data_IF_890480987818
#
_entry.id   IF_890480987818
#
_cell.length_a   1.000
_cell.length_b   1.000
_cell.length_c   1.000
_cell.angle_alpha   90.00
_cell.angle_beta   90.00
_cell.angle_gamma   90.00
#
_symmetry.space_group_name_H-M   'P 1'
#
loop_
_entity.id
_entity.type
_entity.pdbx_description
1 polymer ?
#
# COMPACT_ATOMS: atom_id res chain seq x y z
N UNK A 1 -6.64 17.06 -2.50
CA UNK A 1 -7.23 16.71 -0.84
C UNK A 1 -5.84 17.65 -0.15
N UNK A 2 -6.12 17.96 0.90
CA UNK A 2 -5.10 18.94 1.80
C UNK A 2 -4.01 17.93 3.06
N UNK A 3 -3.14 18.14 3.39
CA UNK A 3 -2.58 17.05 4.42
C UNK A 3 -3.71 16.70 5.22
N UNK A 4 -4.82 17.11 5.89
CA UNK A 4 -5.59 16.96 7.21
C UNK A 4 -6.40 15.45 6.43
N UNK A 5 -7.21 16.10 5.07
CA UNK A 5 -8.00 14.58 4.26
C UNK A 5 -7.13 13.84 3.75
N UNK A 6 -5.99 13.59 3.59
CA UNK A 6 -4.92 12.50 3.20
C UNK A 6 -4.62 11.83 4.43
N UNK A 7 -4.37 12.05 5.25
CA UNK A 7 -4.31 11.31 6.80
C UNK A 7 -5.68 11.03 7.33
N UNK A 8 -6.56 11.04 6.95
CA UNK A 8 -7.80 10.89 7.80
C UNK A 8 -7.95 10.08 6.34
N UNK A 9 -7.58 10.30 5.72
CA UNK A 9 -8.01 9.15 4.27
C UNK A 9 -7.29 7.82 4.44
N UNK A 10 -5.86 7.92 5.04
CA UNK A 10 -4.75 6.76 5.90
C UNK A 10 -5.71 5.84 6.42
N UNK A 11 -6.08 6.70 7.49
CA UNK A 11 -6.64 6.23 9.18
C UNK A 11 -7.86 5.15 8.27
N UNK A 12 -8.52 5.32 7.62
CA UNK A 12 -10.04 4.83 7.54
C UNK A 12 -9.38 3.46 6.82
N UNK A 13 -8.10 3.34 6.35
CA UNK A 13 -7.72 1.79 5.77
C UNK A 13 -6.68 1.11 6.54
N UNK A 14 -6.94 1.61 7.41
CA UNK A 14 -5.41 0.70 9.05
C UNK A 14 -6.15 -0.39 9.58
N UNK A 15 -5.67 -1.49 9.44
CA UNK A 15 -5.81 -2.86 9.98
C UNK A 15 -6.74 -3.30 8.63
N UNK A 16 -6.13 -2.83 7.22
CA UNK A 16 -6.96 -3.56 6.31
C UNK A 16 -6.31 -4.40 5.24
N UNK A 17 -6.47 -4.84 4.32
CA UNK A 17 -5.54 -5.90 3.52
C UNK A 17 -5.21 -4.79 2.41
N UNK A 18 -3.94 -4.71 1.90
CA UNK A 18 -3.18 -4.49 0.84
C UNK A 18 -3.01 -5.63 0.04
N UNK A 19 -3.43 -5.29 -1.14
CA UNK A 19 -3.34 -6.41 -2.17
C UNK A 19 -2.45 -6.18 -3.72
N UNK A 20 -2.36 -4.86 -3.93
CA UNK A 20 -1.26 -5.12 -5.07
C UNK A 20 -0.94 -3.40 -4.58
N UNK A 21 0.47 -2.53 -5.11
CA UNK A 21 0.86 -1.54 -5.72
C UNK A 21 1.90 -1.75 -6.40
N UNK A 22 2.09 -0.28 -6.89
CA UNK A 22 2.73 -0.40 -8.27
C UNK A 22 2.39 0.99 -8.88
N UNK A 23 3.67 1.38 -9.63
CA UNK A 23 3.02 2.67 -10.70
C UNK A 23 1.80 2.39 -11.78
N UNK A 24 0.96 3.28 -11.85
CA UNK A 24 0.11 3.07 -12.74
C UNK A 24 0.64 2.88 -13.91
N UNK A 25 -0.25 2.52 -14.77
CA UNK A 25 -0.24 1.90 -16.53
C UNK A 25 0.55 3.04 -17.27
N UNK A 26 0.14 4.49 -17.14
CA UNK A 26 1.05 5.62 -17.66
C UNK A 26 2.30 5.87 -16.63
N UNK A 27 2.40 5.30 -15.59
CA UNK A 27 3.94 5.58 -15.08
C UNK A 27 4.24 6.66 -14.31
N UNK A 28 3.04 7.35 -14.17
CA UNK A 28 3.46 8.81 -13.39
C UNK A 28 3.07 9.30 -11.89
N UNK A 29 1.99 8.24 -11.87
CA UNK A 29 1.13 7.78 -10.31
C UNK A 29 1.21 6.95 -9.88
N UNK A 30 1.38 6.43 -8.44
CA UNK A 30 1.49 5.14 -8.02
C UNK A 30 0.03 5.00 -7.13
N UNK A 31 -0.05 3.63 -7.61
CA UNK A 31 -1.55 2.86 -7.06
C UNK A 31 -1.01 2.46 -5.73
N UNK A 32 -2.02 2.19 -4.90
CA UNK A 32 -2.12 0.49 -3.69
C UNK A 32 -3.32 0.60 -3.84
N UNK A 33 -3.69 -0.76 -3.47
CA UNK A 33 -5.25 -1.10 -3.84
C UNK A 33 -5.31 -1.73 -2.78
N UNK A 34 -6.44 -1.60 -1.91
CA UNK A 34 -7.03 -2.03 -0.53
C UNK A 34 -8.33 -2.70 -1.11
N UNK A 35 -7.80 -3.99 -0.11
CA UNK A 35 -9.58 -4.78 0.36
C UNK A 35 -9.64 -4.61 1.57
N UNK A 36 -10.78 -3.22 1.88
CA UNK A 36 -11.57 -2.80 3.25
C UNK A 36 -12.47 -3.81 3.22
N UNK A 37 -12.58 -4.55 5.12
CA UNK A 37 -13.54 -5.36 5.18
C UNK A 37 -13.74 -4.70 6.84
N UNK A 38 -15.05 -5.02 7.04
CA UNK A 38 -15.79 -4.59 8.21
C UNK A 38 -15.96 -6.08 8.84
N UNK A 39 -16.48 -5.84 10.20
CA UNK A 39 -16.94 -7.06 10.91
C UNK A 39 -17.84 -7.71 10.30
N UNK A 40 -18.17 -8.96 10.06
CA UNK A 40 -18.71 -9.83 9.09
C UNK A 40 -19.65 -9.60 9.95
N UNK A 41 -20.26 -9.52 11.28
CA UNK A 41 -21.53 -9.41 11.74
C UNK A 41 -22.55 -8.48 11.37
N UNK A 42 -21.76 -7.22 11.02
CA UNK A 42 -22.35 -5.69 10.58
C UNK A 42 -22.97 -6.16 9.22
N UNK A 43 -23.04 -6.76 8.06
CA UNK A 43 -23.67 -7.18 7.11
C UNK A 43 -23.44 -6.20 6.22
N UNK A 44 -21.89 -5.47 6.55
CA UNK A 44 -21.76 -4.23 5.15
C UNK A 44 -20.61 -5.05 4.36
N UNK A 45 -20.80 -5.20 3.52
CA UNK A 45 -19.88 -5.38 2.24
C UNK A 45 -18.84 -5.18 1.87
N UNK A 46 -17.81 -5.98 1.96
CA UNK A 46 -15.80 -5.91 1.44
C UNK A 46 -16.39 -4.45 0.35
N UNK A 47 -15.47 -3.15 0.36
CA UNK A 47 -15.33 -2.65 -0.88
C UNK A 47 -13.42 -2.73 -1.45
N UNK A 48 -13.67 -2.47 -2.69
CA UNK A 48 -11.78 -2.55 -3.11
C UNK A 48 -11.62 -1.17 -3.35
N UNK A 49 -10.60 -0.57 -2.28
CA UNK A 49 -10.28 1.01 -2.93
C UNK A 49 -8.98 1.31 -3.66
N UNK A 50 -9.22 1.84 -4.39
CA UNK A 50 -7.94 2.28 -4.48
C UNK A 50 -7.23 3.54 -4.62
N UNK A 51 -6.03 3.69 -3.64
CA UNK A 51 -5.18 5.26 -3.48
C UNK A 51 -4.36 5.51 -4.12
N UNK A 52 -5.06 6.24 -5.34
CA UNK A 52 -3.95 6.98 -6.02
C UNK A 52 -3.28 8.26 -5.83
N UNK A 53 -1.82 7.79 -5.58
CA UNK A 53 -0.81 9.06 -5.36
C UNK A 53 -0.21 9.26 -6.46
N UNK A 54 -1.25 10.58 -7.12
CA UNK A 54 -0.32 11.40 -8.31
C UNK A 54 0.62 12.03 -8.66
N UNK A 55 1.60 12.15 -9.63
CA UNK A 55 2.72 12.75 -9.69
C UNK A 55 3.64 12.32 -8.72
N UNK A 56 3.74 10.98 -8.55
CA UNK A 56 4.70 9.97 -8.00
C UNK A 56 6.23 10.12 -8.41
N UNK A 57 7.04 11.10 -7.84
CA UNK A 57 8.39 11.45 -8.12
C UNK A 57 9.11 10.01 -7.64
N UNK A 58 8.67 9.56 -6.12
CA UNK A 58 9.50 8.38 -6.14
C UNK A 58 8.52 7.38 -4.70
N UNK A 59 9.07 5.81 -5.45
CA UNK A 59 8.69 4.51 -4.92
C UNK A 59 10.03 4.03 -3.99
N UNK A 60 9.91 3.83 -2.80
CA UNK A 60 10.81 2.78 -2.48
C UNK A 60 9.95 1.79 -1.83
N UNK A 61 10.55 0.61 -1.66
CA UNK A 61 9.76 -0.81 -0.93
C UNK A 61 10.62 -1.41 -0.83
N UNK A 62 10.56 -1.69 0.38
CA UNK A 62 11.74 -2.59 1.44
C UNK A 62 10.74 -3.81 1.71
N UNK A 63 11.57 -5.02 2.54
CA UNK A 63 10.67 -5.79 3.41
C UNK A 63 10.38 -5.20 4.28
N UNK A 64 9.37 -5.83 5.02
CA UNK A 64 9.04 -5.69 6.60
C UNK A 64 9.46 -6.60 7.34
N UNK A 65 10.31 -7.82 7.00
CA UNK A 65 10.45 -8.79 7.22
C UNK A 65 12.11 -8.88 7.52
N UNK A 66 12.31 -9.67 9.05
CA UNK A 66 14.14 -9.16 9.67
C UNK A 66 14.82 -10.20 8.42
N UNK A 67 16.09 -10.23 7.96
CA UNK A 67 16.53 -11.26 7.73
C UNK A 67 16.27 -12.85 8.60
N UNK A 68 15.71 -13.21 9.47
CA UNK A 68 15.60 -14.57 9.93
C UNK A 68 14.33 -14.61 9.19
N UNK A 69 13.12 -13.60 9.62
CA UNK A 69 11.75 -13.91 8.49
C UNK A 69 11.68 -14.53 6.85
N UNK A 70 12.69 -13.86 6.57
CA UNK A 70 13.12 -14.49 5.01
C UNK A 70 14.01 -15.60 5.05
N UNK A 71 14.97 -16.30 5.87
CA UNK A 71 15.63 -17.42 5.85
C UNK A 71 14.28 -18.31 6.06
N UNK A 72 13.45 -18.21 6.79
CA UNK A 72 12.37 -18.67 7.37
C UNK A 72 10.99 -19.03 6.05
N UNK A 73 11.25 -18.17 5.30
CA UNK A 73 10.01 -17.88 4.23
C UNK A 73 10.64 -18.35 2.95
N UNK A 74 11.66 -18.74 2.10
CA UNK A 74 12.54 -19.27 0.90
C UNK A 74 12.12 -20.21 0.61
N UNK A 75 11.11 -21.10 1.35
CA UNK A 75 10.58 -22.22 0.46
C UNK A 75 9.51 -21.82 -0.24
N UNK A 76 9.68 -21.99 -1.77
CA UNK A 76 8.93 -22.36 -3.05
C UNK A 76 7.07 -22.14 -2.81
N UNK A 77 7.18 -23.54 -1.80
CA UNK A 77 6.00 -24.03 -1.37
C UNK A 77 4.71 -22.77 -0.63
N UNK A 78 5.90 -21.65 0.29
CA UNK A 78 4.90 -20.38 0.49
C UNK A 78 4.57 -19.41 -0.34
N UNK A 79 4.90 -19.65 -1.44
CA UNK A 79 3.95 -18.85 -2.71
C UNK A 79 2.85 -19.47 -2.92
N UNK A 80 1.88 -20.46 -2.75
CA UNK A 80 1.14 -21.08 -2.36
C UNK A 80 0.31 -21.48 -1.78
N UNK A 81 -0.60 -20.64 -1.17
CA UNK A 81 -1.67 -20.82 -0.26
C UNK A 81 -1.80 -22.25 0.45
N UNK A 82 -2.20 -22.84 -0.54
CA UNK A 82 -2.70 -24.36 0.30
C UNK A 82 -1.84 -25.34 0.35
N UNK A 83 -0.23 -25.25 -0.42
CA UNK A 83 1.08 -26.18 -0.13
C UNK A 83 1.34 -25.48 1.22
N UNK A 84 1.62 -24.25 1.44
CA UNK A 84 2.53 -23.27 2.32
C UNK A 84 1.95 -22.94 3.55
N UNK A 85 0.66 -23.34 3.52
CA UNK A 85 -0.18 -23.14 5.13
C UNK A 85 0.13 -23.81 6.13
N UNK A 86 0.75 -24.61 6.24
CA UNK A 86 1.56 -25.75 7.47
C UNK A 86 2.53 -25.39 7.68
N UNK A 87 3.35 -24.84 6.81
CA UNK A 87 4.90 -24.35 6.96
C UNK A 87 5.04 -23.13 7.95
N UNK A 88 6.10 -23.40 8.76
CA UNK A 88 6.64 -21.84 9.43
C UNK A 88 7.04 -21.18 8.09
N UNK A 89 7.24 -19.37 8.84
CA UNK A 89 7.51 -18.57 7.91
C UNK A 89 6.21 -17.62 7.35
N UNK A 90 6.40 -16.71 6.55
CA UNK A 90 5.58 -15.93 6.16
C UNK A 90 5.04 -16.41 4.38
N UNK A 91 3.42 -16.65 5.11
CA UNK A 91 3.16 -16.81 3.53
C UNK A 91 2.58 -16.59 2.57
N UNK A 92 3.21 -16.11 1.54
CA UNK A 92 3.47 -15.22 0.29
C UNK A 92 2.03 -15.27 -0.63
N UNK A 93 1.46 -16.65 -0.20
CA UNK A 93 0.60 -17.17 -1.13
C UNK A 93 -0.54 -16.69 -1.03
N UNK A 94 -1.11 -16.17 0.11
CA UNK A 94 -2.16 -15.28 1.55
C UNK A 94 -2.06 -13.89 -0.29
N UNK A 95 -1.67 -13.47 -0.70
CA UNK A 95 -1.48 -12.34 -2.28
C UNK A 95 -2.21 -11.17 -1.22
N UNK A 96 -1.92 -11.40 -0.03
CA UNK A 96 -2.10 -9.92 0.43
C UNK A 96 -1.13 -9.26 1.75
N UNK A 97 -0.80 -8.54 2.61
CA UNK A 97 -0.71 -7.69 3.07
C UNK A 97 -0.90 -6.99 4.47
N UNK A 98 -1.54 -7.14 5.22
CA UNK A 98 -1.52 -6.19 6.99
C UNK A 98 -1.30 -4.77 6.87
N UNK A 99 -2.57 -3.72 6.27
CA UNK A 99 -1.91 -2.21 6.64
C UNK A 99 -1.57 -2.20 8.12
N UNK A 100 -0.72 -2.82 8.79
CA UNK A 100 -0.20 -2.50 10.07
C UNK A 100 1.25 -2.39 10.33
N UNK A 101 1.49 -1.18 10.87
CA UNK A 101 0.85 -0.07 11.31
C UNK A 101 0.20 0.75 10.67
N UNK A 102 -0.14 0.64 9.49
CA UNK A 102 -1.12 1.69 8.98
C UNK A 102 -0.27 2.72 7.95
N UNK A 103 -0.83 3.76 7.58
CA UNK A 103 -0.49 4.48 6.27
C UNK A 103 -0.07 6.08 6.99
N UNK A 104 0.76 6.98 6.97
CA UNK A 104 1.26 8.03 7.37
C UNK A 104 1.69 8.95 7.08
N UNK A 105 1.43 10.22 7.25
CA UNK A 105 2.06 11.46 6.49
C UNK A 105 3.73 11.74 6.86
N UNK A 106 4.59 11.18 6.71
CA UNK A 106 5.99 12.16 7.08
C UNK A 106 5.57 13.27 7.29
N UNK A 107 6.42 13.49 8.82
CA UNK A 107 6.31 14.67 9.39
C UNK A 107 7.91 15.56 8.87
N UNK A 108 7.61 16.91 8.15
CA UNK A 108 9.26 17.61 7.82
C UNK A 108 9.72 16.60 6.79
N UNK A 109 9.58 15.77 5.72
CA UNK A 109 10.54 15.25 4.63
C UNK A 109 11.41 16.46 4.28
N UNK A 110 12.09 16.26 3.97
CA UNK A 110 12.99 17.07 3.50
C UNK A 110 13.15 16.51 2.27
N UNK A 111 12.81 15.69 1.34
CA UNK A 111 13.02 15.76 -0.02
C UNK A 111 11.50 16.17 -0.30
N UNK A 112 10.04 15.78 -0.30
CA UNK A 112 9.16 16.55 0.00
C UNK A 112 9.20 18.31 -0.38
N UNK A 113 9.48 18.50 0.81
CA UNK A 113 9.92 20.26 0.85
C UNK A 113 10.59 20.74 -0.25
N UNK A 114 11.62 19.35 -0.78
CA UNK A 114 12.53 20.06 -2.17
C UNK A 114 12.22 19.91 -3.35
N UNK A 115 10.69 18.77 -3.66
CA UNK A 115 9.97 18.76 -4.72
C UNK A 115 9.08 19.99 -4.60
N UNK A 116 8.61 20.08 -3.70
CA UNK A 116 7.46 21.22 -3.54
C UNK A 116 7.85 22.49 -4.07
N UNK A 117 9.54 22.65 -3.75
CA UNK A 117 9.64 24.09 -4.16
C UNK A 117 10.00 24.03 -5.92
N UNK A 118 10.92 22.98 -5.54
CA UNK A 118 11.62 22.99 -7.79
C UNK A 118 9.75 22.81 -8.77
N UNK A 119 8.55 22.87 -8.12
CA UNK A 119 7.88 22.57 -9.21
C UNK A 119 6.74 23.45 -8.82
N UNK A 120 7.13 24.28 -7.78
CA UNK A 120 5.96 25.18 -7.18
C UNK A 120 4.31 24.79 -7.15
N UNK A 121 4.49 23.62 -6.28
CA UNK A 121 3.41 22.39 -6.10
C UNK A 121 3.41 22.02 -4.50
N UNK A 122 2.29 21.51 -4.01
CA UNK A 122 2.52 20.77 -2.78
C UNK A 122 2.78 19.15 -3.03
N UNK A 123 3.89 18.95 -2.29
CA UNK A 123 4.54 17.58 -1.89
C UNK A 123 4.79 16.87 -0.78
N UNK A 124 4.34 15.65 -0.60
CA UNK A 124 4.00 14.99 0.53
C UNK A 124 4.86 13.72 0.50
N UNK A 125 4.99 13.36 1.89
CA UNK A 125 5.81 11.79 1.82
C UNK A 125 4.75 10.72 2.41
N UNK A 126 4.74 9.80 1.92
CA UNK A 126 4.05 8.78 2.92
C UNK A 126 4.74 7.50 3.28
N UNK A 127 4.56 7.14 4.72
CA UNK A 127 5.40 6.08 4.93
C UNK A 127 4.12 4.82 5.11
N UNK A 128 4.04 3.57 4.69
CA UNK A 128 2.99 3.08 4.31
C UNK A 128 3.34 1.70 5.40
N UNK A 129 3.51 1.38 6.47
CA UNK A 129 3.97 0.04 7.14
C UNK A 129 2.88 -1.29 7.17
N UNK A 130 3.54 -2.22 6.72
CA UNK A 130 2.77 -3.64 6.55
C UNK A 130 3.55 -4.61 6.96
N UNK A 131 3.09 -5.51 6.94
CA UNK A 131 3.46 -7.05 7.73
C UNK A 131 4.60 -7.74 6.92
N UNK A 132 4.26 -7.73 5.24
CA UNK A 132 4.88 -7.91 3.70
C UNK A 132 5.83 -6.20 3.58
N UNK A 133 5.63 -5.63 3.24
CA UNK A 133 6.80 -4.60 2.76
C UNK A 133 6.46 -3.22 3.57
N UNK A 134 7.66 -2.53 3.57
CA UNK A 134 7.84 -1.34 4.10
C UNK A 134 7.72 -0.22 2.55
N UNK A 135 6.91 0.67 2.31
CA UNK A 135 6.20 1.43 1.33
C UNK A 135 6.44 2.68 2.06
N UNK A 136 7.53 3.72 0.94
CA UNK A 136 7.51 5.28 1.13
C UNK A 136 7.62 5.57 -0.05
N UNK A 137 6.45 6.80 -0.41
CA UNK A 137 6.26 7.33 -1.54
C UNK A 137 6.21 8.93 -1.27
N UNK A 138 6.85 9.89 -2.35
CA UNK A 138 6.98 11.27 -2.93
C UNK A 138 5.94 11.32 -3.99
N UNK A 139 4.82 12.25 -3.20
CA UNK A 139 3.55 12.19 -4.01
C UNK A 139 3.23 13.95 -4.34
N UNK A 140 1.98 14.30 -5.12
CA UNK A 140 1.74 15.58 -4.92
C UNK A 140 0.27 15.59 -3.98
N UNK A 141 -0.41 14.77 -4.61
CA UNK A 141 -2.05 14.69 -4.10
C UNK A 141 -2.65 13.29 -4.03
N UNK A 142 -3.56 12.78 -3.36
CA UNK A 142 -4.28 11.37 -3.27
C UNK A 142 -5.58 11.65 -3.85
N UNK A 143 -6.08 10.67 -4.84
CA UNK A 143 -6.95 10.15 -5.21
C UNK A 143 -7.63 8.82 -4.78
N UNK A 144 -9.19 8.82 -3.78
CA UNK A 144 -9.39 7.24 -3.39
C UNK A 144 -10.65 7.14 -4.35
N UNK A 145 -10.61 6.06 -4.97
CA UNK A 145 -12.02 5.42 -5.68
C UNK A 145 -12.12 3.70 -4.98
N UNK A 146 -13.23 3.84 -5.38
CA UNK A 146 -14.07 2.62 -5.26
C UNK A 146 -13.89 1.76 -6.73
N UNK A 147 -13.37 0.32 -6.55
CA UNK A 147 -13.12 -0.09 -7.78
C UNK A 147 -13.81 -0.95 -8.16
N UNK A 148 -14.77 -1.48 -9.32
CA UNK A 148 -15.34 -3.00 -9.50
C UNK A 148 -14.27 -3.87 -9.09
N UNK A 149 -14.71 -5.24 -9.35
CA UNK A 149 -14.48 -6.74 -8.90
C UNK A 149 -13.89 -6.75 -10.31
N UNK A 150 -12.69 -7.74 -10.31
CA UNK A 150 -11.91 -7.79 -11.44
C UNK A 150 -11.33 -6.47 -12.32
N UNK A 151 -10.96 -5.32 -11.38
CA UNK A 151 -10.21 -3.84 -12.24
C UNK A 151 -8.81 -5.17 -12.37
N UNK A 152 -8.28 -4.56 -13.73
CA UNK A 152 -6.83 -5.37 -13.45
C UNK A 152 -5.83 -3.67 -13.96
N UNK A 153 -5.10 -3.36 -12.98
CA UNK A 153 -4.36 -2.89 -12.52
C UNK A 153 -3.42 -2.24 -14.39
N UNK A 154 -3.04 -3.51 -14.85
CA UNK A 154 -2.97 -2.80 -16.53
C UNK A 154 -3.21 -4.48 -17.13
N UNK A 155 -3.23 -4.03 -18.67
CA UNK A 155 -3.81 -4.99 -19.52
C UNK A 155 -2.60 -4.93 -20.43
N UNK A 156 -2.34 -6.45 -21.49
CA UNK A 156 -1.30 -6.53 -22.19
C UNK A 156 -1.92 -6.36 -23.24
#
# INVERSE_FOLDING_TARGET
MDRSEIQAAFDEVFDQALVFHGYADHMRDYDVFVHATTDPRTGIPPRHLRYRFTHCVRASATSALSPQGWRDSLDDRLVDHERGRDLDGYGWGVRWQALYPGMDLVADSAEARQWSRDLDLPFHEAAIGTNGHNISLVFSDLVVDVIPVGHAPFVM
#
